data_IF_692842960960
#
_entry.id   IF_692842960960
#
_cell.length_a   1.000
_cell.length_b   1.000
_cell.length_c   1.000
_cell.angle_alpha   90.00
_cell.angle_beta   90.00
_cell.angle_gamma   90.00
#
_symmetry.space_group_name_H-M   'P 1'
#
loop_
_entity.id
_entity.type
_entity.pdbx_description
1 polymer ?
#
# COMPACT_ATOMS: atom_id res chain seq x y z
N UNK A 1 -38.54 50.97 -33.63
CA UNK A 1 -38.08 50.00 -33.75
C UNK A 1 -36.74 49.58 -32.58
N UNK A 2 -36.77 49.00 -31.39
CA UNK A 2 -36.52 49.15 -29.76
C UNK A 2 -35.74 48.23 -30.32
N UNK A 3 -34.38 47.87 -30.33
CA UNK A 3 -33.17 47.32 -30.12
C UNK A 3 -32.94 46.60 -28.80
N UNK A 4 -33.03 45.50 -29.06
CA UNK A 4 -32.66 44.53 -26.99
C UNK A 4 -31.57 44.09 -27.06
N UNK A 5 -30.66 44.78 -26.79
CA UNK A 5 -29.52 43.81 -26.15
C UNK A 5 -29.17 43.47 -25.11
N UNK A 6 -29.28 41.81 -25.56
CA UNK A 6 -29.20 40.69 -24.65
C UNK A 6 -27.56 40.70 -24.19
N UNK A 7 -27.44 40.54 -22.63
CA UNK A 7 -26.39 40.47 -22.13
C UNK A 7 -26.41 39.00 -21.70
N UNK A 8 -25.05 38.46 -22.23
CA UNK A 8 -24.60 37.26 -22.10
C UNK A 8 -23.93 37.00 -21.11
N UNK A 9 -24.33 36.78 -19.59
CA UNK A 9 -23.07 36.86 -18.69
C UNK A 9 -22.52 35.42 -18.83
N UNK A 10 -21.07 35.46 -18.82
CA UNK A 10 -20.48 34.38 -18.65
C UNK A 10 -19.46 34.52 -17.23
N UNK A 11 -20.01 33.40 -16.74
CA UNK A 11 -19.58 32.55 -15.25
C UNK A 11 -18.61 31.97 -15.29
N UNK A 12 -17.25 32.77 -15.00
CA UNK A 12 -15.90 32.16 -15.03
C UNK A 12 -16.15 31.24 -13.73
N UNK A 13 -16.06 30.00 -13.87
CA UNK A 13 -15.74 28.80 -12.45
C UNK A 13 -14.25 29.14 -12.82
N UNK A 14 -14.13 29.98 -11.88
CA UNK A 14 -12.61 29.86 -10.73
C UNK A 14 -12.65 28.62 -10.15
N UNK A 15 -11.65 27.19 -10.85
CA UNK A 15 -11.79 26.71 -10.26
C UNK A 15 -10.17 26.89 -9.21
N UNK A 16 -10.89 27.05 -7.65
CA UNK A 16 -9.89 26.78 -6.64
C UNK A 16 -9.26 25.56 -6.08
N UNK A 17 -7.78 25.63 -7.06
CA UNK A 17 -6.65 24.86 -6.75
C UNK A 17 -6.57 24.66 -5.00
N UNK A 18 -6.88 24.52 -4.53
CA UNK A 18 -6.87 24.05 -2.93
C UNK A 18 -5.27 23.39 -2.70
N UNK A 19 -4.30 24.31 -2.83
CA UNK A 19 -2.85 24.36 -2.35
C UNK A 19 -3.25 24.06 -0.56
N UNK A 20 -2.59 23.29 -0.36
CA UNK A 20 -2.81 22.63 1.12
C UNK A 20 -1.42 23.42 1.68
N UNK A 21 -2.35 24.37 2.43
CA UNK A 21 -1.51 25.36 3.08
C UNK A 21 -0.39 23.94 4.40
N UNK A 22 1.08 24.58 4.25
CA UNK A 22 1.83 23.48 5.06
C UNK A 22 1.95 23.46 6.71
N UNK A 23 0.52 23.97 6.88
CA UNK A 23 0.66 23.93 8.11
C UNK A 23 -0.63 22.81 9.10
N UNK A 24 -0.96 21.88 8.05
CA UNK A 24 -2.11 20.61 8.22
C UNK A 24 -1.60 19.48 8.04
N UNK A 25 -0.04 19.56 8.76
CA UNK A 25 0.15 17.78 8.46
C UNK A 25 0.02 17.05 9.50
N UNK A 26 -1.39 16.62 9.66
CA UNK A 26 -2.09 15.99 10.78
C UNK A 26 -3.13 14.73 10.60
N UNK A 27 -3.17 13.80 11.08
CA UNK A 27 -4.23 13.00 10.76
C UNK A 27 -5.46 13.74 10.00
N UNK A 28 -5.52 12.67 9.13
CA UNK A 28 -7.04 13.11 8.19
C UNK A 28 -7.99 12.00 7.73
N UNK A 29 -9.09 11.96 7.51
CA UNK A 29 -10.34 11.01 6.97
C UNK A 29 -10.09 11.41 5.44
N UNK A 30 -9.73 10.47 4.37
CA UNK A 30 -10.16 10.56 3.21
C UNK A 30 -11.52 9.77 2.46
N UNK A 31 -12.90 10.54 2.36
CA UNK A 31 -13.51 10.09 1.96
C UNK A 31 -13.45 9.12 0.42
N UNK A 32 -13.52 8.23 -0.48
CA UNK A 32 -14.33 7.63 -1.22
C UNK A 32 -15.40 8.26 -1.72
N UNK A 33 -15.67 9.23 -2.78
CA UNK A 33 -16.30 9.58 -3.89
C UNK A 33 -17.48 8.72 -4.28
N UNK A 34 -18.63 8.80 -3.90
CA UNK A 34 -19.30 8.13 -4.76
C UNK A 34 -19.77 6.70 -3.37
N UNK A 35 -19.41 6.97 -2.05
CA UNK A 35 -19.39 5.40 -1.82
C UNK A 35 -19.57 6.61 0.25
N UNK A 36 -19.93 5.39 1.23
CA UNK A 36 -20.15 5.60 2.49
C UNK A 36 -18.25 5.58 2.83
N UNK A 37 -17.36 4.80 2.41
CA UNK A 37 -16.69 4.69 2.60
C UNK A 37 -15.30 5.88 2.71
N UNK A 38 -14.99 5.30 3.81
CA UNK A 38 -13.69 6.60 4.13
C UNK A 38 -12.19 5.49 4.57
N UNK A 39 -11.06 6.32 4.64
CA UNK A 39 -9.72 5.26 5.15
C UNK A 39 -9.36 6.73 5.56
N UNK A 40 -8.74 6.09 6.77
CA UNK A 40 -8.04 6.99 7.84
C UNK A 40 -6.30 7.07 7.22
N UNK A 41 -5.58 8.60 6.97
CA UNK A 41 -4.28 8.89 6.56
C UNK A 41 -3.17 9.09 8.36
N UNK A 42 -2.38 8.92 8.34
CA UNK A 42 -1.52 9.57 9.87
C UNK A 42 -0.89 10.04 9.05
N UNK A 43 0.14 10.92 9.74
CA UNK A 43 1.02 11.79 9.13
C UNK A 43 2.48 11.01 9.69
N UNK A 44 3.70 10.84 8.44
CA UNK A 44 4.88 10.58 9.08
C UNK A 44 5.63 11.45 8.34
N UNK A 45 6.36 12.35 9.94
CA UNK A 45 7.43 13.18 9.48
C UNK A 45 8.94 12.60 8.42
N UNK A 46 9.24 13.84 8.40
CA UNK A 46 10.56 14.09 7.89
C UNK A 46 11.51 13.27 8.72
N UNK A 47 12.24 12.52 8.32
CA UNK A 47 13.67 11.90 9.04
C UNK A 47 14.57 11.07 8.41
N UNK A 48 15.27 10.45 9.42
CA UNK A 48 16.50 9.56 8.62
C UNK A 48 16.79 8.77 9.73
N UNK A 49 16.97 7.15 9.26
CA UNK A 49 17.01 6.07 10.25
C UNK A 49 17.81 4.80 9.09
N UNK A 50 17.96 4.18 10.82
CA UNK A 50 18.40 2.80 9.68
C UNK A 50 17.62 1.69 9.22
N UNK A 51 17.99 1.77 7.91
CA UNK A 51 17.41 0.60 7.39
C UNK A 51 18.02 -0.92 7.18
N UNK A 52 17.24 -1.92 7.39
CA UNK A 52 17.63 -3.17 7.88
C UNK A 52 17.96 -3.84 8.91
N UNK A 53 18.57 -4.79 9.41
CA UNK A 53 18.65 -5.17 10.65
C UNK A 53 20.12 -4.97 10.81
N UNK A 54 20.69 -5.10 12.32
CA UNK A 54 22.07 -5.08 12.79
C UNK A 54 22.25 -6.74 12.64
N UNK A 55 23.87 -6.69 12.28
CA UNK A 55 24.73 -8.14 12.09
C UNK A 55 24.65 -8.85 13.52
N UNK A 56 24.09 -8.29 14.32
CA UNK A 56 23.79 -8.84 15.71
C UNK A 56 22.39 -9.13 16.31
N UNK A 57 21.37 -8.86 15.00
CA UNK A 57 20.36 -9.03 15.39
C UNK A 57 19.72 -11.10 14.80
N UNK A 58 18.84 -11.47 16.09
CA UNK A 58 18.56 -12.93 15.95
C UNK A 58 17.98 -13.11 14.63
N UNK A 59 17.84 -14.24 14.03
CA UNK A 59 17.37 -14.80 12.67
C UNK A 59 17.03 -13.37 11.48
N UNK A 60 18.08 -12.68 12.06
CA UNK A 60 17.83 -12.17 10.64
C UNK A 60 18.37 -12.30 9.41
N UNK A 61 17.85 -12.08 8.26
CA UNK A 61 18.25 -12.85 6.95
C UNK A 61 19.43 -12.07 6.31
N UNK A 62 20.05 -12.75 5.38
CA UNK A 62 21.37 -11.77 4.67
C UNK A 62 20.92 -10.47 3.80
N UNK A 63 19.74 -10.66 2.93
CA UNK A 63 18.70 -9.71 2.27
C UNK A 63 18.67 -8.39 3.12
N UNK A 64 18.66 -8.43 4.30
CA UNK A 64 18.04 -7.21 5.30
C UNK A 64 19.69 -6.43 5.79
N UNK A 65 20.30 -6.74 5.07
CA UNK A 65 21.63 -5.57 5.05
C UNK A 65 22.75 -5.66 3.97
N UNK A 66 23.82 -5.06 4.56
CA UNK A 66 24.25 -4.12 5.58
C UNK A 66 22.96 -3.09 5.48
N UNK A 67 23.14 -2.95 6.92
CA UNK A 67 22.65 -1.30 7.65
C UNK A 67 22.74 -0.61 6.33
N UNK A 68 21.51 0.47 5.88
CA UNK A 68 21.80 1.65 5.24
C UNK A 68 20.87 3.14 6.39
N UNK A 69 21.65 4.13 6.37
CA UNK A 69 21.40 5.34 6.72
C UNK A 69 20.44 5.89 5.56
N UNK A 70 19.06 6.08 5.60
CA UNK A 70 18.16 6.71 4.71
C UNK A 70 17.62 7.51 5.33
N UNK A 71 17.34 8.72 4.22
CA UNK A 71 16.36 10.17 4.48
C UNK A 71 15.14 9.97 3.60
N UNK A 72 14.38 10.48 4.73
CA UNK A 72 12.82 10.11 3.74
C UNK A 72 11.78 11.67 4.26
N UNK A 73 11.58 11.81 3.02
CA UNK A 73 10.79 13.56 2.85
C UNK A 73 9.38 12.66 4.03
N UNK A 74 8.66 13.68 4.36
CA UNK A 74 7.42 13.68 4.76
C UNK A 74 6.07 13.14 3.59
N UNK A 75 5.52 12.46 4.70
CA UNK A 75 4.08 11.52 3.48
C UNK A 75 2.81 10.97 4.62
N UNK A 76 2.02 11.18 4.35
CA UNK A 76 0.89 10.58 5.18
C UNK A 76 0.75 8.72 4.68
N UNK A 77 0.43 8.10 5.72
CA UNK A 77 0.48 6.55 5.30
C UNK A 77 -1.37 5.83 6.00
N UNK A 78 -1.74 5.05 5.39
CA UNK A 78 -2.91 4.60 6.19
C UNK A 78 -2.41 4.04 7.08
N UNK A 79 -3.45 4.57 8.04
CA UNK A 79 -3.63 3.75 9.70
C UNK A 79 -4.15 2.22 9.13
N UNK A 80 -4.66 2.05 8.23
CA UNK A 80 -5.12 0.33 7.99
C UNK A 80 -4.51 -0.12 6.92
N UNK A 81 -4.68 -1.73 6.89
CA UNK A 81 -4.37 -1.86 5.61
C UNK A 81 -5.63 -1.39 4.45
N UNK A 82 -5.71 -1.32 3.51
CA UNK A 82 -6.99 -1.15 2.54
C UNK A 82 -8.37 -2.71 2.80
N UNK A 83 -9.67 -2.43 2.98
CA UNK A 83 -10.22 -2.93 3.65
C UNK A 83 -11.01 -3.42 2.47
N UNK A 84 -11.59 -4.60 2.34
CA UNK A 84 -12.22 -5.14 1.33
C UNK A 84 -13.31 -4.42 1.01
N UNK A 85 -14.00 -4.27 1.97
CA UNK A 85 -15.35 -2.49 1.52
C UNK A 85 -14.77 -1.78 0.68
N UNK A 86 -13.57 -1.07 0.91
CA UNK A 86 -12.59 -0.03 -0.24
C UNK A 86 -12.82 0.01 -1.39
N UNK A 87 -11.91 -1.46 -1.49
CA UNK A 87 -11.63 -2.24 -2.81
C UNK A 87 -12.84 -2.77 -3.80
N UNK A 88 -14.07 -3.08 -2.87
CA UNK A 88 -15.11 -3.55 -3.83
C UNK A 88 -15.60 -2.15 -3.98
N UNK A 89 -15.47 -1.24 -4.03
CA UNK A 89 -16.17 0.33 -4.36
C UNK A 89 -15.45 0.14 -6.23
N UNK A 90 -13.86 0.25 -6.05
CA UNK A 90 -13.38 0.01 -7.42
C UNK A 90 -13.71 -0.97 -8.44
N UNK A 91 -14.00 -2.38 -7.80
CA UNK A 91 -14.10 -3.37 -8.40
C UNK A 91 -15.93 -3.44 -8.90
N UNK A 92 -16.53 -2.55 -8.65
CA UNK A 92 -17.86 -2.21 -8.71
C UNK A 92 -17.92 -1.14 -9.55
N UNK A 93 -16.98 -0.32 -9.89
CA UNK A 93 -17.62 1.14 -10.74
C UNK A 93 -16.98 0.75 -11.56
N UNK A 94 -18.35 0.94 -12.62
CA UNK A 94 -18.49 0.53 -13.97
C UNK A 94 -18.17 1.81 -14.83
N UNK A 95 -17.83 3.20 -14.05
CA UNK A 95 -17.40 4.57 -15.04
C UNK A 95 -16.00 4.85 -15.26
N UNK A 96 -15.20 3.46 -14.76
CA UNK A 96 -13.81 3.41 -14.64
C UNK A 96 -13.07 2.89 -16.72
N UNK A 97 -14.12 2.04 -16.67
CA UNK A 97 -14.32 1.51 -18.04
C UNK A 97 -15.04 2.35 -18.91
N UNK A 98 -14.40 2.39 -20.07
CA UNK A 98 -15.14 2.95 -21.36
C UNK A 98 -15.85 2.19 -22.00
N UNK A 99 -15.03 0.79 -22.26
CA UNK A 99 -15.53 -0.52 -22.66
C UNK A 99 -15.96 -1.87 -22.15
N UNK A 100 -16.99 -2.02 -21.76
CA UNK A 100 -17.38 -3.23 -21.14
C UNK A 100 -16.76 -4.63 -21.73
N UNK A 101 -16.49 -4.50 -22.57
CA UNK A 101 -16.12 -5.77 -23.41
C UNK A 101 -14.65 -5.93 -23.22
N UNK A 102 -13.95 -5.21 -22.60
CA UNK A 102 -12.52 -5.09 -22.05
C UNK A 102 -11.89 -5.02 -20.99
N UNK A 103 -12.73 -5.15 -19.90
CA UNK A 103 -12.51 -4.59 -18.51
C UNK A 103 -11.21 -4.90 -17.90
N UNK A 104 -10.83 -6.39 -17.86
CA UNK A 104 -9.78 -6.61 -17.91
C UNK A 104 -8.75 -5.74 -17.68
N UNK A 105 -8.26 -4.60 -18.31
CA UNK A 105 -7.20 -3.43 -18.29
C UNK A 105 -7.49 -2.41 -17.47
N UNK A 106 -8.73 -2.23 -17.47
CA UNK A 106 -9.06 -0.65 -15.85
C UNK A 106 -9.41 -1.12 -14.56
N UNK A 107 -9.93 -2.03 -14.42
CA UNK A 107 -10.48 -2.86 -13.53
C UNK A 107 -10.76 -4.81 -13.24
N UNK A 108 -10.08 -4.64 -12.41
CA UNK A 108 -10.14 -6.41 -12.50
C UNK A 108 -11.09 -7.06 -12.77
N UNK A 109 -11.16 -8.15 -13.60
CA UNK A 109 -12.21 -9.28 -13.76
C UNK A 109 -12.54 -9.55 -12.16
N UNK A 110 -14.28 -10.22 -12.75
CA UNK A 110 -14.81 -11.43 -11.36
C UNK A 110 -13.64 -12.25 -10.99
N UNK A 111 -13.61 -12.63 -9.28
CA UNK A 111 -12.82 -13.61 -8.66
C UNK A 111 -13.79 -14.20 -9.58
N UNK A 112 -12.64 -15.92 -10.05
CA UNK A 112 -13.69 -17.57 -10.43
C UNK A 112 -14.32 -18.09 -9.51
N UNK A 113 -13.12 -17.57 -7.97
CA UNK A 113 -13.38 -19.05 -6.70
C UNK A 113 -13.07 -16.96 -5.31
N UNK A 114 -14.10 -17.42 -4.38
CA UNK A 114 -13.82 -17.17 -3.28
C UNK A 114 -12.55 -16.96 -2.79
N UNK A 115 -11.84 -15.57 -3.52
CA UNK A 115 -10.15 -15.83 -2.80
C UNK A 115 -10.34 -15.05 -1.28
N UNK A 116 -11.28 -15.28 -0.54
CA UNK A 116 -11.51 -14.68 1.03
C UNK A 116 -11.27 -16.38 1.57
N UNK A 117 -11.21 -17.08 1.03
CA UNK A 117 -11.80 -18.32 1.78
C UNK A 117 -12.04 -18.90 2.66
N UNK A 118 -13.62 -17.85 2.68
CA UNK A 118 -14.22 -18.04 3.81
C UNK A 118 -13.54 -17.21 4.99
N UNK A 119 -12.61 -16.78 4.97
CA UNK A 119 -11.99 -15.89 6.20
C UNK A 119 -12.67 -14.83 6.52
N UNK A 120 -14.08 -14.17 5.57
CA UNK A 120 -14.16 -12.79 5.87
C UNK A 120 -13.96 -11.88 4.80
N UNK A 121 -15.05 -10.67 4.23
CA UNK A 121 -14.98 -10.07 3.57
C UNK A 121 -15.81 -8.45 3.70
N UNK A 122 -16.39 -8.12 4.10
CA UNK A 122 -17.52 -7.12 5.12
C UNK A 122 -17.14 -6.71 6.19
N UNK A 123 -17.49 -5.47 6.71
CA UNK A 123 -17.33 -5.30 7.95
C UNK A 123 -15.98 -4.86 8.39
N UNK A 124 -14.96 -3.74 7.50
CA UNK A 124 -13.42 -3.94 7.76
C UNK A 124 -12.57 -4.84 7.86
N UNK A 125 -13.25 -6.22 7.07
CA UNK A 125 -11.54 -7.07 6.94
C UNK A 125 -10.68 -6.04 5.63
N UNK A 126 -9.41 -6.63 5.39
CA UNK A 126 -8.59 -6.47 4.56
C UNK A 126 -9.09 -6.63 3.24
N UNK A 127 -8.59 -5.92 2.20
CA UNK A 127 -8.56 -6.73 0.67
C UNK A 127 -7.25 -7.88 0.41
N UNK A 128 -7.50 -8.93 -0.14
CA UNK A 128 -6.52 -9.73 -0.11
C UNK A 128 -6.57 -10.30 -1.58
N UNK A 129 -5.45 -10.64 -1.98
CA UNK A 129 -5.46 -12.39 -2.88
C UNK A 129 -5.29 -10.82 -4.40
N UNK A 130 -5.16 -9.66 -4.35
CA UNK A 130 -4.68 -8.80 -5.54
C UNK A 130 -3.29 -9.00 -5.64
N UNK A 131 -2.72 -8.91 -6.93
CA UNK A 131 -1.62 -8.55 -7.59
C UNK A 131 -1.06 -6.79 -7.15
N UNK A 132 -0.06 -6.65 -7.06
CA UNK A 132 0.84 -5.40 -6.39
C UNK A 132 0.10 -4.44 -7.86
N UNK A 133 0.00 -4.93 -8.99
CA UNK A 133 -0.62 -4.47 -10.45
C UNK A 133 -2.16 -3.66 -9.95
N UNK A 134 -2.98 -4.92 -9.29
CA UNK A 134 -4.26 -4.46 -9.00
C UNK A 134 -4.54 -3.23 -7.79
N UNK A 135 -3.41 -3.32 -7.06
CA UNK A 135 -3.15 -2.00 -5.83
C UNK A 135 -2.99 -0.77 -6.59
N UNK A 136 -1.91 -1.01 -7.19
CA UNK A 136 -1.73 0.51 -8.03
C UNK A 136 -3.11 1.16 -8.66
N UNK A 137 -3.75 0.15 -9.63
CA UNK A 137 -4.54 0.41 -10.31
C UNK A 137 -5.85 0.76 -9.48
N UNK A 138 -5.92 0.57 -8.33
CA UNK A 138 -6.53 1.18 -7.27
C UNK A 138 -6.41 2.81 -6.55
N UNK A 139 -4.70 2.51 -6.40
CA UNK A 139 -4.40 4.14 -6.32
C UNK A 139 -4.74 4.82 -7.39
N UNK A 140 -4.27 4.60 -8.74
CA UNK A 140 -4.97 5.69 -10.20
C UNK A 140 -6.25 5.37 -10.10
N UNK A 141 -7.19 4.81 -10.12
CA UNK A 141 -8.82 4.85 -9.53
C UNK A 141 -8.78 5.64 -8.45
N UNK A 142 -8.60 5.73 -7.58
CA UNK A 142 -8.75 6.36 -6.10
C UNK A 142 -8.20 7.83 -6.21
N UNK A 143 -7.30 8.62 -6.80
CA UNK A 143 -7.04 9.50 -7.88
C UNK A 143 -7.94 10.22 -8.99
N UNK A 144 -8.09 9.52 -10.02
CA UNK A 144 -9.38 10.08 -10.63
C UNK A 144 -10.50 10.32 -9.73
N UNK A 145 -10.97 9.48 -8.70
CA UNK A 145 -12.10 9.77 -8.10
C UNK A 145 -11.70 10.92 -6.64
N UNK A 146 -10.96 11.82 -6.61
CA UNK A 146 -10.53 12.08 -5.00
C UNK A 146 -9.56 13.60 -5.79
N UNK A 147 -9.23 13.36 -7.10
CA UNK A 147 -7.67 14.31 -7.37
C UNK A 147 -6.91 14.35 -6.25
N UNK A 148 -6.67 13.35 -5.31
CA UNK A 148 -5.74 13.54 -4.85
C UNK A 148 -4.87 12.04 -4.66
N UNK A 149 -3.42 12.57 -5.12
CA UNK A 149 -2.29 11.75 -5.74
C UNK A 149 -1.92 10.04 -4.57
N UNK A 150 -2.25 9.06 -4.50
CA UNK A 150 -2.01 8.00 -3.58
C UNK A 150 -1.14 6.81 -4.50
N UNK A 151 -0.30 5.88 -3.41
CA UNK A 151 0.60 4.92 -4.34
C UNK A 151 0.46 3.97 -3.02
N UNK A 152 1.31 3.23 -3.53
CA UNK A 152 2.00 2.09 -2.41
C UNK A 152 3.00 2.74 -1.75
N UNK A 153 3.35 2.23 -0.43
CA UNK A 153 4.91 3.07 0.28
C UNK A 153 5.98 2.23 -0.61
N UNK A 154 7.04 2.91 -0.61
CA UNK A 154 8.46 2.50 -0.96
C UNK A 154 9.18 1.23 0.30
N UNK A 155 9.67 0.75 -0.04
CA UNK A 155 10.25 -0.43 0.96
C UNK A 155 10.87 0.03 2.22
N UNK A 156 11.74 0.97 2.12
CA UNK A 156 12.20 2.32 2.84
C UNK A 156 11.42 2.92 3.63
N UNK A 157 9.59 3.59 3.11
CA UNK A 157 9.09 4.28 3.70
C UNK A 157 7.87 3.13 4.78
N UNK A 158 7.58 2.30 4.21
CA UNK A 158 7.41 1.12 5.01
C UNK A 158 7.75 0.84 6.24
N UNK A 159 9.17 0.62 6.18
CA UNK A 159 10.26 0.19 7.36
C UNK A 159 10.40 0.91 8.46
N UNK A 160 10.85 2.45 7.50
CA UNK A 160 10.82 3.71 8.79
C UNK A 160 8.83 3.87 9.45
N UNK A 161 8.32 3.89 8.66
CA UNK A 161 6.54 3.43 9.50
C UNK A 161 6.43 2.91 10.05
N UNK A 162 6.68 1.89 10.03
CA UNK A 162 7.05 0.85 10.90
C UNK A 162 7.75 0.68 12.07
N UNK A 163 8.50 0.86 12.18
CA UNK A 163 9.89 1.03 13.47
C UNK A 163 9.43 2.21 14.45
N UNK A 164 8.87 3.30 13.66
CA UNK A 164 8.27 4.65 14.97
C UNK A 164 9.61 5.01 15.08
N UNK A 165 10.64 5.33 15.19
CA UNK A 165 11.48 5.50 15.71
C UNK A 165 12.43 4.79 16.70
N UNK A 166 11.80 3.88 16.42
CA UNK A 166 12.79 2.54 17.05
C UNK A 166 13.76 2.07 16.41
N UNK A 167 14.86 0.98 17.19
CA UNK A 167 15.95 0.96 16.47
C UNK A 167 16.39 -1.01 16.65
N UNK A 168 14.73 -1.34 17.59
CA UNK A 168 14.64 -2.87 18.22
C UNK A 168 14.35 -3.69 17.25
N UNK A 169 14.25 -4.82 17.24
CA UNK A 169 13.85 -5.95 16.30
C UNK A 169 12.26 -5.83 16.36
N UNK A 170 10.86 -5.73 16.71
CA UNK A 170 10.26 -5.01 16.57
C UNK A 170 9.68 -3.49 16.71
N UNK A 171 8.87 -2.68 16.63
CA UNK A 171 8.94 -1.40 16.56
C UNK A 171 8.52 -1.38 18.08
N UNK A 172 7.88 -2.19 18.88
CA UNK A 172 7.48 -2.36 20.40
C UNK A 172 8.90 -3.08 20.97
N UNK A 173 9.91 -3.18 21.09
CA UNK A 173 11.18 -3.85 21.49
C UNK A 173 11.45 -4.55 20.99
N UNK A 174 12.10 -5.71 21.64
CA UNK A 174 12.53 -7.24 21.43
C UNK A 174 12.00 -8.09 22.01
N UNK A 175 11.30 -8.06 22.55
CA UNK A 175 10.59 -8.82 23.88
C UNK A 175 9.39 -9.67 22.96
N UNK A 176 9.81 -10.99 22.14
CA UNK A 176 8.83 -11.72 21.01
C UNK A 176 7.17 -11.75 22.01
N UNK A 177 7.13 -12.15 23.26
CA UNK A 177 6.11 -12.53 23.81
C UNK A 177 5.19 -11.48 23.73
N UNK A 178 4.95 -10.32 22.90
CA UNK A 178 4.19 -9.76 23.57
C UNK A 178 3.59 -9.16 21.67
N UNK A 179 4.01 -10.00 20.75
CA UNK A 179 3.88 -9.49 19.39
C UNK A 179 2.35 -10.01 19.61
N UNK A 180 1.42 -10.99 20.25
CA UNK A 180 0.18 -10.86 20.29
C UNK A 180 -0.89 -9.64 20.55
N UNK A 181 0.09 -8.82 20.95
CA UNK A 181 -0.62 -7.54 21.60
C UNK A 181 -0.88 -6.48 20.07
N UNK A 182 0.26 -7.28 19.49
CA UNK A 182 0.32 -5.90 17.96
C UNK A 182 -0.01 -6.73 16.91
N UNK A 183 -0.08 -7.92 16.29
CA UNK A 183 0.06 -8.60 15.25
C UNK A 183 -1.08 -9.62 15.03
N UNK A 184 -1.68 -9.93 14.25
CA UNK A 184 -2.48 -11.47 13.62
C UNK A 184 -1.11 -12.24 13.33
N UNK A 185 -1.21 -13.36 14.30
CA UNK A 185 0.11 -14.26 13.60
C UNK A 185 -0.89 -15.43 13.33
N UNK A 186 0.17 -16.81 13.10
CA UNK A 186 0.00 -18.21 12.83
C UNK A 186 -0.50 -18.34 14.57
N UNK A 187 -0.23 -18.34 15.23
CA UNK A 187 -0.40 -18.50 16.77
C UNK A 187 -1.97 -17.92 17.11
N UNK A 188 -2.06 -16.38 16.67
CA UNK A 188 -3.12 -15.59 17.36
C UNK A 188 -4.34 -15.48 16.27
N UNK A 189 -4.71 -16.00 14.78
CA UNK A 189 -5.46 -15.88 14.10
C UNK A 189 -6.09 -16.91 13.58
N UNK A 190 -6.52 -17.95 14.44
CA UNK A 190 -7.13 -19.14 14.42
C UNK A 190 -6.59 -19.39 12.35
N UNK A 191 -5.76 -18.97 11.87
CA UNK A 191 -5.08 -19.48 10.22
C UNK A 191 -5.85 -18.50 9.35
N UNK A 192 -6.33 -17.40 9.91
CA UNK A 192 -7.14 -16.16 9.28
C UNK A 192 -6.94 -14.99 9.33
N UNK A 193 -6.38 -14.13 8.71
CA UNK A 193 -6.81 -12.72 8.92
C UNK A 193 -8.09 -12.43 8.97
N UNK A 194 -7.50 -11.18 10.37
CA UNK A 194 -8.97 -10.82 10.60
C UNK A 194 -9.00 -9.23 10.54
N UNK A 195 -10.58 -8.36 10.77
CA UNK A 195 -10.67 -6.90 10.87
C UNK A 195 -9.68 -6.12 11.04
N UNK A 196 -9.36 -5.23 10.22
CA UNK A 196 -8.35 -4.17 10.80
C UNK A 196 -8.51 -3.33 11.94
N UNK A 197 -7.36 -3.12 12.84
CA UNK A 197 -7.58 -1.93 13.89
C UNK A 197 -7.66 -2.74 15.28
N UNK A 198 -7.74 -4.36 15.31
CA UNK A 198 -8.21 -4.80 16.55
C UNK A 198 -6.85 -5.06 17.61
N UNK A 199 -5.70 -4.90 16.81
CA UNK A 199 -4.77 -4.66 17.87
C UNK A 199 -4.30 -3.42 18.12
N UNK A 200 -3.24 -3.29 19.25
CA UNK A 200 -2.22 -2.27 19.42
C UNK A 200 -1.97 -1.49 17.72
N UNK A 201 -1.81 -0.50 17.95
CA UNK A 201 -1.22 0.45 16.50
C UNK A 201 0.46 0.30 17.42
N UNK A 202 1.02 0.97 16.55
CA UNK A 202 2.61 1.04 16.29
C UNK A 202 2.61 2.74 17.35
N UNK A 203 4.02 3.33 17.38
CA UNK A 203 3.54 4.74 18.24
C UNK A 203 2.87 5.56 17.38
N UNK A 204 3.42 5.36 16.24
CA UNK A 204 2.89 6.14 14.87
C UNK A 204 1.40 6.23 14.82
N UNK A 205 0.36 5.24 15.20
CA UNK A 205 -1.08 5.02 15.50
C UNK A 205 -1.11 4.28 14.22
N UNK A 206 -0.06 3.27 13.27
CA UNK A 206 -0.10 2.35 12.51
C UNK A 206 -0.80 1.03 13.33
N UNK A 207 -1.86 1.22 12.43
CA UNK A 207 -2.17 -0.79 13.36
C UNK A 207 -1.84 -2.15 11.61
N UNK A 208 -1.81 -3.05 12.28
CA UNK A 208 -1.64 -4.25 11.60
C UNK A 208 -0.47 -4.30 10.81
N UNK A 209 0.53 -2.97 10.89
CA UNK A 209 1.75 -2.81 10.36
C UNK A 209 2.64 -4.44 10.44
N UNK A 210 2.69 -5.10 11.45
CA UNK A 210 2.78 -6.27 11.70
C UNK A 210 1.65 -7.13 11.69
N UNK A 211 2.06 -8.04 11.32
CA UNK A 211 0.95 -9.33 10.92
C UNK A 211 -0.01 -9.28 9.68
N UNK A 212 -1.22 -9.96 10.00
CA UNK A 212 -2.84 -9.77 9.23
C UNK A 212 -2.62 -9.93 7.92
N UNK A 213 -2.11 -9.14 7.30
CA UNK A 213 -1.71 -9.38 5.72
C UNK A 213 -0.21 -9.50 5.57
N UNK A 214 0.68 -9.68 4.72
CA UNK A 214 1.74 -9.43 4.17
C UNK A 214 1.22 -7.76 3.08
N UNK A 215 2.02 -6.44 3.12
CA UNK A 215 2.06 -5.44 1.92
C UNK A 215 2.71 -5.19 1.15
N UNK A 216 2.12 -5.62 0.04
CA UNK A 216 2.87 -4.83 -1.19
C UNK A 216 3.89 -3.26 -0.79
N UNK A 217 4.80 -3.03 -1.54
CA UNK A 217 5.61 -2.17 -1.73
C UNK A 217 5.71 -1.82 -3.13
N UNK A 218 5.89 -0.65 -3.57
CA UNK A 218 6.51 -0.35 -4.58
C UNK A 218 8.00 -1.42 -5.45
N UNK A 219 8.32 -1.58 -4.74
CA UNK A 219 10.19 -1.82 -4.91
C UNK A 219 9.83 -3.14 -5.78
N UNK A 220 10.44 -3.47 -6.54
CA UNK A 220 11.36 -4.51 -6.91
C UNK A 220 11.64 -5.88 -6.01
N UNK A 221 11.68 -6.89 -5.72
CA UNK A 221 13.23 -7.37 -4.64
C UNK A 221 14.09 -8.25 -5.41
N UNK A 222 14.67 -7.18 -5.03
CA UNK A 222 16.49 -7.66 -4.76
C UNK A 222 17.17 -7.86 -4.00
N UNK A 223 18.09 -8.86 -3.85
CA UNK A 223 18.18 -9.89 -2.53
C UNK A 223 19.79 -8.70 -2.20
N UNK A 224 20.16 -8.22 -2.84
CA UNK A 224 21.14 -7.72 -2.87
C UNK A 224 21.00 -5.76 -2.92
N UNK A 225 20.18 -5.53 -2.86
CA UNK A 225 19.54 -4.26 -2.52
C UNK A 225 20.31 -3.16 -1.89
N UNK A 226 20.26 -4.08 -0.50
CA UNK A 226 21.36 -2.90 0.07
C UNK A 226 23.03 -2.49 -0.07
N UNK A 227 23.37 -3.11 -0.89
CA UNK A 227 24.92 -3.18 -0.90
C UNK A 227 24.35 -1.97 -2.26
N UNK A 228 23.25 -1.64 -3.10
CA UNK A 228 23.38 -1.14 -4.13
C UNK A 228 22.92 0.42 -3.69
N UNK A 229 22.14 0.64 -2.31
CA UNK A 229 21.94 1.54 -1.80
C UNK A 229 23.00 2.55 -1.24
N UNK A 230 23.04 3.84 -1.75
CA UNK A 230 24.03 4.61 -0.75
C UNK A 230 23.79 4.92 0.58
N UNK A 231 24.90 4.99 1.00
CA UNK A 231 24.40 6.17 2.86
C UNK A 231 24.25 7.37 2.43
N UNK A 232 22.89 7.87 3.21
CA UNK A 232 22.24 8.98 3.59
C UNK A 232 21.72 9.22 1.73
N UNK A 233 21.15 8.31 0.90
CA UNK A 233 20.26 7.88 -0.31
C UNK A 233 19.25 8.47 0.26
N UNK A 234 18.53 9.72 -0.52
CA UNK A 234 16.97 10.08 -0.21
C UNK A 234 15.72 9.38 -0.88
N UNK A 235 14.87 9.56 -0.34
CA UNK A 235 13.49 8.76 -0.50
C UNK A 235 13.99 7.47 -1.84
N UNK A 236 14.77 6.33 -1.19
CA UNK A 236 15.03 5.16 -2.08
C UNK A 236 13.97 4.34 -2.88
N UNK A 237 14.17 3.95 -3.94
CA UNK A 237 13.24 2.97 -4.47
C UNK A 237 13.86 2.10 -5.51
N UNK A 238 13.45 1.26 -5.80
CA UNK A 238 13.98 -0.08 -7.18
C UNK A 238 13.57 0.58 -8.18
N UNK A 239 14.72 0.49 -9.55
CA UNK A 239 14.06 1.06 -11.07
C UNK A 239 12.75 0.07 -11.06
N UNK A 240 11.63 0.94 -11.68
CA UNK A 240 10.54 -0.03 -11.75
C UNK A 240 10.98 -0.54 -13.10
N UNK A 241 10.51 -2.22 -13.60
CA UNK A 241 10.59 -2.81 -14.30
C UNK A 241 9.49 -3.71 -14.47
N UNK A 242 9.44 -3.87 -15.59
CA UNK A 242 7.80 -4.82 -16.29
C UNK A 242 7.91 -6.51 -15.56
N UNK A 243 9.05 -6.51 -14.89
CA UNK A 243 8.78 -8.20 -14.42
C UNK A 243 7.72 -8.07 -13.28
N UNK A 244 6.77 -9.03 -13.34
CA UNK A 244 5.48 -9.76 -12.74
C UNK A 244 6.16 -9.91 -11.18
N UNK A 245 7.08 -10.73 -11.37
CA UNK A 245 8.02 -11.63 -10.14
C UNK A 245 10.12 -11.23 -10.05
N UNK A 246 10.12 -11.21 -9.18
CA UNK A 246 9.57 -11.13 -7.52
C UNK A 246 9.46 -8.89 -7.33
N UNK A 247 8.49 -9.12 -6.32
CA UNK A 247 7.89 -7.53 -5.98
C UNK A 247 8.03 -7.63 -4.62
N UNK A 248 8.74 -6.44 -4.09
CA UNK A 248 8.64 -6.68 -2.47
C UNK A 248 7.47 -6.75 -1.60
N UNK A 249 7.21 -7.47 -0.59
CA UNK A 249 6.59 -7.40 0.20
C UNK A 249 6.85 -7.33 2.23
N UNK A 250 6.44 -6.63 2.91
CA UNK A 250 6.80 -6.08 3.94
C UNK A 250 5.72 -6.73 5.22
N UNK A 251 5.65 -7.04 6.36
CA UNK A 251 4.94 -6.89 7.38
C UNK A 251 4.53 -8.38 8.43
N UNK A 252 4.79 -9.61 7.38
CA UNK A 252 4.16 -10.96 8.09
C UNK A 252 2.78 -10.83 7.60
N UNK A 253 2.28 -12.19 7.91
CA UNK A 253 0.73 -12.46 7.98
C UNK A 253 0.32 -13.66 8.84
N UNK A 254 -0.98 -13.59 9.03
CA UNK A 254 -1.29 -14.42 9.56
C UNK A 254 -0.62 -15.98 9.19
N UNK A 255 -0.03 -16.36 8.68
CA UNK A 255 0.53 -17.76 8.17
C UNK A 255 1.88 -17.78 8.82
N UNK A 256 2.19 -16.95 9.35
CA UNK A 256 3.45 -16.68 9.56
C UNK A 256 3.59 -16.35 11.45
N UNK A 257 5.24 -17.17 12.10
CA UNK A 257 5.05 -17.12 12.98
C UNK A 257 6.18 -16.15 13.71
N UNK A 258 6.15 -15.32 14.63
CA UNK A 258 7.27 -15.11 15.65
C UNK A 258 8.77 -13.95 15.09
N UNK A 259 9.58 -14.68 14.54
CA UNK A 259 10.70 -13.68 13.51
C UNK A 259 10.47 -13.41 12.36
N UNK A 260 9.32 -13.74 11.77
CA UNK A 260 8.78 -13.23 10.58
C UNK A 260 8.39 -11.67 10.53
N UNK A 261 8.14 -11.41 11.67
CA UNK A 261 7.39 -10.37 11.94
C UNK A 261 8.73 -9.06 12.41
N UNK A 262 9.57 -9.61 12.32
CA UNK A 262 10.85 -8.44 12.59
C UNK A 262 10.50 -7.32 11.49
N UNK A 263 11.12 -5.74 12.30
CA UNK A 263 10.47 -4.48 11.47
C UNK A 263 11.43 -4.73 9.86
N UNK A 264 12.36 -5.19 9.89
CA UNK A 264 13.79 -5.35 8.87
C UNK A 264 13.30 -6.42 7.95
N UNK A 265 12.39 -7.72 8.79
CA UNK A 265 12.29 -8.71 7.45
C UNK A 265 11.80 -8.54 6.12
N UNK A 266 12.03 -8.75 5.62
CA UNK A 266 11.56 -9.07 3.68
C UNK A 266 10.88 -9.88 3.57
N UNK A 267 9.77 -9.83 2.26
CA UNK A 267 9.24 -10.76 1.53
C UNK A 267 9.07 -10.37 0.68
N UNK A 268 8.84 -11.72 -0.60
CA UNK A 268 8.47 -11.17 -2.20
C UNK A 268 7.74 -12.34 -2.98
N UNK A 269 7.51 -11.73 -3.57
CA UNK A 269 5.98 -12.41 -4.76
C UNK A 269 7.09 -13.42 -5.69
N UNK A 270 6.18 -14.69 -5.79
CA UNK A 270 6.51 -15.96 -6.23
C UNK A 270 5.36 -16.10 -8.04
N UNK A 271 5.86 -16.82 -8.97
CA UNK A 271 5.27 -17.37 -9.65
C UNK A 271 4.28 -18.26 -9.29
N UNK A 272 4.49 -19.35 -8.45
CA UNK A 272 3.66 -20.23 -7.42
C UNK A 272 2.66 -19.46 -7.18
N UNK A 273 2.42 -18.10 -6.95
CA UNK A 273 1.68 -17.69 -6.05
C UNK A 273 0.27 -17.36 -7.65
N UNK A 274 0.62 -17.87 -8.35
CA UNK A 274 -0.79 -17.61 -9.39
C UNK A 274 -0.73 -18.99 -10.46
N UNK A 275 -0.24 -20.33 -9.71
CA UNK A 275 -0.13 -21.09 -10.35
C UNK A 275 -1.54 -22.18 -10.75
N UNK A 276 -2.49 -21.75 -9.58
CA UNK A 276 -3.73 -22.51 -9.79
C UNK A 276 -4.94 -21.75 -10.70
N UNK A 277 -4.32 -20.66 -10.87
CA UNK A 277 -5.45 -19.69 -12.01
C UNK A 277 -5.92 -20.26 -13.42
N UNK A 278 -7.04 -20.84 -13.69
CA UNK A 278 -7.64 -21.06 -14.60
C UNK A 278 -7.89 -20.55 -15.77
N UNK A 279 -6.88 -18.88 -16.23
CA UNK A 279 -7.59 -18.34 -17.21
C UNK A 279 -5.43 -18.71 -17.72
N UNK A 280 -5.86 -18.25 -19.13
CA UNK A 280 -5.04 -18.03 -20.02
C UNK A 280 -5.17 -17.55 -21.36
N UNK A 281 -4.22 -15.91 -20.95
CA UNK A 281 -3.18 -16.16 -20.22
C UNK A 281 -3.08 -15.82 -18.74
N UNK A 282 -2.44 -16.09 -18.16
CA UNK A 282 -2.61 -15.92 -16.01
C UNK A 282 -3.41 -14.23 -15.68
N UNK A 283 -4.07 -14.28 -14.80
CA UNK A 283 -4.70 -12.59 -14.13
C UNK A 283 -3.48 -11.94 -13.96
N UNK A 284 -4.01 -10.96 -14.06
CA UNK A 284 -2.93 -10.02 -14.20
C UNK A 284 -3.14 -9.16 -12.92
N UNK A 285 -4.40 -9.63 -12.27
CA UNK A 285 -4.85 -8.71 -11.27
C UNK A 285 -4.83 -9.71 -10.21
N UNK A 286 -5.27 -11.00 -9.89
CA UNK A 286 -5.52 -11.54 -9.20
C UNK A 286 -4.89 -12.76 -8.98
N UNK A 287 -3.97 -13.19 -7.44
CA UNK A 287 -2.96 -14.21 -7.05
C UNK A 287 -4.08 -15.87 -6.31
N UNK A 288 -3.91 -16.48 -6.66
CA UNK A 288 -4.89 -17.78 -6.14
C UNK A 288 -4.45 -18.02 -5.10
N UNK A 289 -2.78 -18.19 -5.10
CA UNK A 289 -2.27 -19.02 -3.72
C UNK A 289 -1.82 -17.77 -2.61
N UNK A 290 -2.28 -16.31 -3.09
CA UNK A 290 -1.40 -15.21 -1.99
C UNK A 290 -2.96 -14.23 -1.01
N UNK A 291 -3.33 -15.23 -0.54
CA UNK A 291 -4.31 -15.12 0.28
C UNK A 291 -4.43 -14.65 1.95
N UNK A 292 -3.29 -14.14 1.79
CA UNK A 292 -2.48 -13.42 3.00
C UNK A 292 -1.72 -12.09 2.68
N UNK A 293 -1.91 -11.78 1.17
CA UNK A 293 -1.38 -10.15 0.68
C UNK A 293 -2.60 -9.34 0.55
N UNK A 294 -1.90 -7.89 1.08
CA UNK A 294 -2.60 -6.63 1.09
C UNK A 294 -2.01 -5.75 0.90
N UNK A 295 -2.22 -4.27 1.01
CA UNK A 295 -1.78 -3.22 1.04
C UNK A 295 -2.44 -2.38 1.91
N UNK A 296 -1.40 -1.17 1.93
CA UNK A 296 -1.83 0.25 2.46
C UNK A 296 -1.35 1.28 1.56
N UNK A 297 -2.53 2.80 1.71
CA UNK A 297 -1.67 3.43 0.76
C UNK A 297 -0.19 4.71 1.11
N UNK A 298 0.03 5.17 0.75
CA UNK A 298 0.87 6.40 0.91
C UNK A 298 0.52 7.64 -0.04
N UNK A 299 0.53 8.56 0.91
CA UNK A 299 0.78 10.26 0.30
C UNK A 299 1.80 10.97 0.30
N UNK A 300 2.20 11.41 -0.92
CA UNK A 300 3.68 12.32 -0.46
C UNK A 300 2.77 13.91 0.23
N UNK A 301 3.82 14.22 1.44
CA UNK A 301 3.27 15.63 1.73
C UNK A 301 3.19 16.40 0.65
N UNK A 302 4.08 16.67 0.04
CA UNK A 302 4.80 17.56 -1.32
C UNK A 302 3.72 16.73 -2.47
N UNK A 303 2.13 17.14 -2.90
CA UNK A 303 2.00 17.07 -3.86
C UNK A 303 2.75 16.90 -5.35
N UNK A 304 2.70 15.81 -6.55
CA UNK A 304 3.72 15.92 -7.34
C UNK A 304 2.98 16.44 -8.38
N UNK A 305 3.71 17.08 -9.52
CA UNK A 305 2.80 17.77 -10.34
C UNK A 305 2.20 16.38 -11.17
N UNK A 306 1.32 16.82 -12.13
CA UNK A 306 0.31 15.78 -12.93
C UNK A 306 1.47 14.96 -13.98
N UNK A 307 2.62 16.07 -14.49
CA UNK A 307 3.27 15.42 -15.17
C UNK A 307 4.39 13.96 -14.80
N UNK A 308 4.58 14.49 -13.12
CA UNK A 308 5.03 13.25 -12.64
C UNK A 308 4.46 12.20 -12.65
N UNK A 309 2.54 12.66 -12.05
CA UNK A 309 1.83 11.28 -11.56
C UNK A 309 1.72 10.72 -12.61
N UNK A 310 1.52 11.25 -14.03
CA UNK A 310 1.46 10.79 -15.65
C UNK A 310 2.57 9.45 -15.35
N UNK A 311 3.58 10.18 -15.61
CA UNK A 311 4.82 9.51 -15.23
C UNK A 311 5.09 8.25 -14.75
N UNK A 312 4.49 8.52 -13.34
CA UNK A 312 4.60 7.54 -12.22
C UNK A 312 3.52 6.47 -13.02
N UNK A 313 2.32 6.36 -13.28
CA UNK A 313 1.41 5.80 -13.83
C UNK A 313 1.70 5.04 -14.83
N UNK A 314 1.96 5.68 -16.26
CA UNK A 314 3.02 4.81 -17.34
C UNK A 314 3.65 3.74 -16.76
N UNK A 315 4.90 4.70 -15.79
CA UNK A 315 6.02 3.60 -15.75
C UNK A 315 5.39 2.44 -15.15
N UNK A 316 4.50 2.58 -13.85
CA UNK A 316 3.86 0.95 -13.37
C UNK A 316 3.02 0.45 -13.65
N UNK A 317 2.59 0.88 -14.75
CA UNK A 317 1.30 0.38 -15.51
C UNK A 317 1.30 0.12 -16.47
N UNK A 318 2.12 0.66 -17.35
CA UNK A 318 2.35 0.65 -18.86
C UNK A 318 0.52 1.54 -19.16
N UNK A 319 -0.22 2.84 -18.63
CA UNK A 319 -0.94 3.24 -18.86
C UNK A 319 -0.82 4.64 -19.40
#
# INVERSE_FOLDING_TARGET
>A
MKTAFLLILISIVTGTNAQSNSNDFKPYEQPITGSTQKFKMVPIPAGTFLMGSALTELKRDADEGPQKKIQLDAFWIGAYEVTRDQFDIFLKDDQTSMNSDVDAITRPSPQYVDLTWGMGKEGGYPANSMSQRAALMYCRWLYQKTGVFYRLPTEAEWEYACRAGTTTTYFFGDDKSKLKEYAWDLDSGDDKYEKVGQKKPNPWGLYDILGNLMEWTLDHYDPERYNKIEDNAKNPVTEVNNAKYPKSLRGGSFMESGTAFRSAKRFHSEPAWNRRDPQIPKSKWWLTEAKNVGFRLVRPQIAPSQETINAFFKNYLGL
#
